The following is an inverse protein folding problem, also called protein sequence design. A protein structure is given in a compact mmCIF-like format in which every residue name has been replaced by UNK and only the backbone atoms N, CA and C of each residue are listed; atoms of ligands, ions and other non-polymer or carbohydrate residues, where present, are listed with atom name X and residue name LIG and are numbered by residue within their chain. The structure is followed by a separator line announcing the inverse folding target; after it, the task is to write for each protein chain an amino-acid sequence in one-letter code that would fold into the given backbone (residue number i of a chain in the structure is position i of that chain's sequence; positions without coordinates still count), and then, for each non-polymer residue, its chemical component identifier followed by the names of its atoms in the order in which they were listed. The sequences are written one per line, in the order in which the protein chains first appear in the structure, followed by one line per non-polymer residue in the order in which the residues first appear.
data_IF_855448132125
#
_entry.id   IF_855448132125
#
_cell.length_a   1.000
_cell.length_b   1.000
_cell.length_c   1.000
_cell.angle_alpha   90.00
_cell.angle_beta   90.00
_cell.angle_gamma   90.00
#
_symmetry.space_group_name_H-M   'P 1'
#
loop_
_entity.id
_entity.type
_entity.pdbx_description
1 polymer ?
#
# COMPACT_ATOMS: atom_id res chain seq x y z
N UNK A 1 -13.27 6.85 -24.96
CA UNK A 1 -12.67 6.55 -23.64
C UNK A 1 -12.23 8.04 -23.13
N UNK A 2 -12.57 8.21 -22.02
CA UNK A 2 -12.56 9.54 -21.30
C UNK A 2 -11.55 9.13 -19.61
N UNK A 3 -10.49 9.87 -20.51
CA UNK A 3 -9.48 9.77 -19.14
C UNK A 3 -8.96 11.20 -18.22
N UNK A 4 -10.41 12.20 -18.61
CA UNK A 4 -10.25 13.18 -17.91
C UNK A 4 -11.32 13.39 -16.13
N UNK A 5 -10.44 13.85 -15.17
CA UNK A 5 -10.66 13.67 -14.17
C UNK A 5 -11.77 14.58 -13.80
N UNK A 6 -12.71 14.31 -12.89
CA UNK A 6 -13.57 15.49 -12.44
C UNK A 6 -12.70 16.71 -11.87
N UNK A 7 -13.89 17.63 -11.42
CA UNK A 7 -12.85 19.11 -10.98
C UNK A 7 -12.52 18.72 -9.46
N UNK A 8 -13.33 17.47 -9.06
CA UNK A 8 -13.06 17.15 -7.45
C UNK A 8 -11.92 16.56 -7.49
N UNK A 9 -11.52 15.67 -8.45
CA UNK A 9 -10.24 14.93 -8.50
C UNK A 9 -9.28 15.37 -9.26
N UNK A 10 -9.57 16.51 -9.69
CA UNK A 10 -8.66 17.49 -9.77
C UNK A 10 -8.07 17.98 -8.80
N UNK A 11 -8.76 19.00 -7.66
CA UNK A 11 -8.53 19.42 -6.85
C UNK A 11 -8.04 18.54 -5.60
N UNK A 12 -8.35 17.36 -5.80
CA UNK A 12 -7.61 16.28 -4.35
C UNK A 12 -6.23 15.96 -5.08
N UNK A 13 -5.78 15.55 -6.55
CA UNK A 13 -4.54 15.58 -7.02
C UNK A 13 -3.84 16.64 -6.71
N UNK A 14 -4.19 18.07 -6.47
CA UNK A 14 -3.47 19.19 -6.58
C UNK A 14 -3.34 19.47 -4.79
N UNK A 15 -3.96 19.14 -4.03
CA UNK A 15 -4.52 19.38 -2.46
C UNK A 15 -3.09 18.09 -2.46
N UNK A 16 -3.62 17.22 -2.11
CA UNK A 16 -2.31 16.20 -1.92
C UNK A 16 -1.03 16.09 -2.46
N UNK A 17 -0.82 16.80 -3.97
CA UNK A 17 -0.20 17.15 -4.72
C UNK A 17 0.87 18.32 -3.74
N UNK A 18 0.40 19.25 -3.33
CA UNK A 18 1.12 20.11 -2.64
C UNK A 18 1.36 20.30 -0.83
N UNK A 19 0.36 18.85 -0.40
CA UNK A 19 0.76 18.59 0.61
C UNK A 19 2.11 17.76 1.31
N UNK A 20 2.08 16.93 -0.06
CA UNK A 20 3.70 16.16 -0.30
C UNK A 20 4.70 17.15 -0.29
N UNK A 21 4.56 17.71 -1.73
CA UNK A 21 5.66 18.41 -1.37
C UNK A 21 6.10 19.39 -0.75
N UNK A 22 5.12 20.39 0.57
CA UNK A 22 5.27 20.68 1.80
C UNK A 22 5.83 20.25 3.11
N UNK A 23 5.34 19.30 3.19
CA UNK A 23 5.28 17.91 4.64
C UNK A 23 5.98 16.53 4.16
N UNK A 24 6.62 16.38 3.11
CA UNK A 24 7.06 15.16 2.72
C UNK A 24 8.10 15.34 2.00
N UNK A 25 9.04 15.95 2.02
CA UNK A 25 10.46 16.44 1.52
C UNK A 25 10.96 15.12 1.67
N UNK A 26 12.40 14.89 0.79
CA UNK A 26 13.72 14.46 1.14
C UNK A 26 13.66 13.97 2.31
N UNK A 27 14.08 15.32 2.97
CA UNK A 27 14.67 15.81 4.67
C UNK A 27 14.19 15.17 5.23
N UNK A 28 12.33 15.29 5.30
CA UNK A 28 11.55 14.26 6.06
C UNK A 28 12.09 13.06 5.94
N UNK A 29 12.30 12.31 4.96
CA UNK A 29 12.23 11.24 4.87
C UNK A 29 14.07 10.67 5.83
N UNK A 30 15.02 11.75 5.42
CA UNK A 30 15.87 11.68 6.34
C UNK A 30 15.93 11.63 7.84
N UNK A 31 15.15 12.36 7.81
CA UNK A 31 14.89 12.79 9.36
C UNK A 31 14.45 11.32 10.36
N UNK A 32 13.43 10.55 9.16
CA UNK A 32 12.82 9.49 9.83
C UNK A 32 14.07 8.16 9.90
N UNK A 33 14.62 8.28 8.94
CA UNK A 33 16.14 7.31 8.96
C UNK A 33 16.83 7.77 9.86
N UNK A 34 17.27 8.89 10.39
CA UNK A 34 18.12 9.04 11.29
C UNK A 34 18.13 9.08 12.35
N UNK A 35 16.80 8.94 12.74
CA UNK A 35 16.19 9.05 14.48
C UNK A 35 15.66 7.30 14.66
N UNK A 36 14.83 7.06 15.74
CA UNK A 36 13.76 6.10 16.12
C UNK A 36 12.66 6.33 15.79
N UNK A 37 12.19 7.07 15.19
CA UNK A 37 10.97 7.05 14.50
C UNK A 37 10.43 5.97 13.86
N UNK A 38 9.30 5.18 14.06
CA UNK A 38 9.37 4.10 12.88
C UNK A 38 8.12 4.84 11.69
N UNK A 39 7.94 5.80 11.71
CA UNK A 39 7.29 6.85 10.42
C UNK A 39 6.84 8.06 10.87
N UNK A 40 6.80 9.43 9.78
CA UNK A 40 6.63 10.14 9.94
C UNK A 40 5.25 10.54 10.25
N UNK A 41 5.03 10.98 11.76
CA UNK A 41 3.58 11.13 12.91
C UNK A 41 3.52 12.66 12.06
N UNK A 42 3.97 13.63 11.97
CA UNK A 42 3.87 14.94 11.28
C UNK A 42 3.25 15.20 9.98
N UNK A 43 3.71 13.98 9.19
CA UNK A 43 2.50 13.64 8.09
C UNK A 43 1.97 12.88 7.98
N UNK A 44 1.51 11.90 8.84
CA UNK A 44 0.51 11.30 9.54
C UNK A 44 -0.47 12.09 9.92
N UNK A 45 -0.20 13.24 10.55
CA UNK A 45 -1.47 13.55 11.23
C UNK A 45 -1.87 14.51 10.21
N UNK A 46 -1.24 15.08 9.41
CA UNK A 46 -1.66 16.02 8.06
C UNK A 46 -2.48 15.24 7.03
N UNK A 47 -2.31 13.77 6.63
CA UNK A 47 -3.29 13.14 5.75
C UNK A 47 -4.36 12.83 6.58
N UNK A 48 -4.66 12.27 7.79
CA UNK A 48 -5.58 12.01 8.82
C UNK A 48 -6.49 13.94 8.40
N UNK A 49 -6.11 14.67 8.69
CA UNK A 49 -6.42 16.32 8.75
C UNK A 49 -7.33 16.39 7.41
N UNK A 50 -6.91 15.98 6.36
CA UNK A 50 -7.05 15.64 4.69
C UNK A 50 -8.49 14.85 4.72
N UNK A 51 -8.79 14.39 5.75
CA UNK A 51 -9.32 12.47 5.43
C UNK A 51 -9.13 11.35 4.57
N UNK A 52 -7.32 11.48 4.09
CA UNK A 52 -7.43 10.66 3.23
C UNK A 52 -7.22 9.05 3.94
N UNK A 53 -6.85 9.38 4.34
CA UNK A 53 -7.00 7.92 5.34
C UNK A 53 -8.59 7.04 4.87
N UNK A 54 -9.38 7.84 4.72
CA UNK A 54 -10.90 7.57 4.72
C UNK A 54 -11.50 7.84 2.88
N UNK A 55 -10.27 7.68 1.68
CA UNK A 55 -10.91 8.32 0.61
C UNK A 55 -12.25 7.33 -0.16
N UNK A 56 -12.16 6.30 0.24
CA UNK A 56 -13.34 5.69 -0.66
C UNK A 56 -14.23 4.84 0.51
N UNK A 57 -13.92 5.05 2.08
CA UNK A 57 -14.51 4.27 2.85
C UNK A 57 -15.78 5.24 3.18
N UNK A 58 -16.79 4.47 3.40
CA UNK A 58 -18.46 5.44 3.42
C UNK A 58 -18.55 6.49 4.61
N UNK A 59 -19.03 7.20 4.53
CA UNK A 59 -19.67 8.13 5.27
C UNK A 59 -19.76 7.76 6.59
N UNK A 60 -20.66 7.27 6.75
CA UNK A 60 -21.34 6.43 7.86
C UNK A 60 -20.49 5.91 9.32
N UNK A 61 -18.81 5.89 8.50
CA UNK A 61 -17.31 4.92 9.58
C UNK A 61 -16.54 6.16 9.24
N UNK A 62 -16.79 7.39 9.26
CA UNK A 62 -16.06 8.77 9.18
C UNK A 62 -15.39 8.87 7.73
N UNK A 63 -15.47 8.27 6.40
CA UNK A 63 -15.14 8.43 5.43
C UNK A 63 -15.87 10.03 4.67
N UNK A 64 -14.76 9.61 3.46
CA UNK A 64 -15.25 10.45 1.96
C UNK A 64 -16.10 9.65 1.39
N UNK A 65 -16.12 8.78 1.36
CA UNK A 65 -17.30 8.31 0.06
C UNK A 65 -16.83 8.51 -1.37
N UNK A 66 -15.82 8.75 -1.38
CA UNK A 66 -15.44 8.92 -3.02
C UNK A 66 -14.64 7.49 -3.83
N UNK A 67 -14.97 8.01 -5.35
CA UNK A 67 -15.07 7.04 -5.99
C UNK A 67 -13.76 6.06 -6.00
N UNK A 68 -13.46 5.08 -6.89
CA UNK A 68 -11.74 4.52 -6.87
C UNK A 68 -11.08 5.22 -7.42
N UNK A 69 -11.76 5.73 -8.57
CA UNK A 69 -10.61 6.92 -9.39
C UNK A 69 -9.66 7.81 -8.29
N UNK A 70 -10.59 8.27 -7.20
CA UNK A 70 -10.07 9.61 -6.26
C UNK A 70 -9.35 8.41 -5.34
N UNK A 71 -9.53 7.52 -5.24
CA UNK A 71 -8.67 6.86 -4.09
C UNK A 71 -7.12 6.02 -5.01
N UNK A 72 -7.48 5.81 -6.20
CA UNK A 72 -5.89 5.72 -7.09
C UNK A 72 -5.32 6.98 -7.05
N UNK A 73 -5.73 8.24 -7.78
CA UNK A 73 -5.39 9.25 -7.44
C UNK A 73 -4.40 9.65 -5.99
N UNK A 74 -5.10 9.64 -5.11
CA UNK A 74 -3.77 9.55 -3.71
C UNK A 74 -3.03 8.39 -3.91
N UNK A 75 -3.24 7.11 -4.22
CA UNK A 75 -2.37 6.43 -3.80
C UNK A 75 -1.20 6.48 -4.91
N UNK A 76 -1.25 7.42 -6.39
CA UNK A 76 -0.49 7.87 -7.45
C UNK A 76 0.39 9.16 -6.94
N UNK A 77 -0.35 9.99 -5.83
CA UNK A 77 0.63 10.86 -5.63
C UNK A 77 1.60 10.68 -4.22
N UNK A 78 0.78 9.44 -3.21
CA UNK A 78 1.73 8.66 -2.26
C UNK A 78 3.24 7.83 -2.83
N UNK A 79 2.96 7.15 -4.43
CA UNK A 79 4.23 6.66 -4.34
C UNK A 79 5.31 7.61 -4.82
N UNK A 80 5.02 9.15 -4.13
CA UNK A 80 6.28 10.22 -4.19
C UNK A 80 6.96 9.86 -2.86
N UNK A 81 6.32 9.68 -1.63
CA UNK A 81 6.41 9.61 -0.62
C UNK A 81 7.45 8.36 0.32
N UNK A 82 7.89 7.85 -0.84
CA UNK A 82 9.09 6.46 -0.33
C UNK A 82 7.99 5.48 0.65
N UNK A 83 9.26 5.10 1.90
CA UNK A 83 8.28 4.14 2.49
C UNK A 83 7.15 4.89 3.11
N UNK A 84 6.69 5.91 3.54
CA UNK A 84 5.87 6.83 3.44
C UNK A 84 4.37 6.17 3.26
N UNK A 85 4.91 6.05 1.89
CA UNK A 85 3.70 5.41 1.07
C UNK A 85 3.10 4.20 1.10
N UNK A 86 4.01 3.30 2.02
CA UNK A 86 4.12 1.79 1.76
C UNK A 86 2.96 1.94 3.02
N UNK A 87 3.60 2.61 4.50
CA UNK A 87 2.70 3.22 5.54
C UNK A 87 1.08 3.07 5.82
N UNK A 88 1.29 4.35 4.57
CA UNK A 88 0.05 4.67 3.81
C UNK A 88 -0.94 3.38 3.67
N UNK A 89 -0.43 2.87 2.54
CA UNK A 89 -1.00 1.79 1.51
C UNK A 89 -1.67 0.62 2.18
N UNK A 90 -0.66 0.43 3.54
CA UNK A 90 -0.69 -0.86 4.03
C UNK A 90 -2.25 -1.00 5.09
N UNK A 91 -2.12 0.55 5.72
CA UNK A 91 -3.53 1.23 7.05
C UNK A 91 -4.49 1.16 5.74
N UNK A 92 -4.55 2.03 4.98
CA UNK A 92 -6.17 2.68 4.28
C UNK A 92 -6.59 1.66 3.26
N UNK A 93 -5.92 0.81 3.04
CA UNK A 93 -5.81 -0.46 1.91
C UNK A 93 -6.11 -1.93 2.63
N UNK A 94 -4.93 -2.53 2.60
CA UNK A 94 -4.94 -3.96 2.90
C UNK A 94 -5.37 -4.19 4.84
N UNK A 95 -4.77 -3.47 5.06
CA UNK A 95 -5.38 -3.62 6.89
C UNK A 95 -7.11 -2.41 7.20
N UNK A 96 -7.60 -2.47 6.17
CA UNK A 96 -9.00 -1.67 6.37
C UNK A 96 -10.14 -2.50 5.98
N UNK A 97 -9.44 -2.95 4.21
CA UNK A 97 -10.35 -2.90 3.33
C UNK A 97 -11.39 -4.87 3.85
N UNK A 98 -10.60 -6.16 4.41
CA UNK A 98 -11.05 -6.75 5.17
C UNK A 98 -12.33 -6.60 5.83
N UNK A 99 -11.85 -5.52 6.78
CA UNK A 99 -13.10 -5.28 7.98
C UNK A 99 -14.22 -5.06 6.88
N UNK A 100 -13.93 -3.63 5.69
CA UNK A 100 -15.24 -3.17 5.05
C UNK A 100 -15.92 -4.34 4.53
N UNK A 101 -15.57 -5.06 3.83
CA UNK A 101 -15.79 -5.71 2.85
C UNK A 101 -16.98 -7.39 3.22
N UNK A 102 -16.05 -7.77 4.56
CA UNK A 102 -16.01 -9.31 4.83
C UNK A 102 -17.00 -9.10 6.77
N UNK A 103 -16.70 -7.82 6.72
CA UNK A 103 -16.79 -7.87 8.30
C UNK A 103 -18.54 -7.71 8.66
N UNK A 104 -19.02 -8.27 10.36
CA UNK A 104 -20.05 -7.96 10.43
C UNK A 104 -20.14 -6.58 10.66
N UNK A 105 -21.56 -6.22 10.36
CA UNK A 105 -21.94 -4.88 11.42
C UNK A 105 -21.05 -4.39 12.78
N UNK A 106 -21.11 -5.36 13.39
CA UNK A 106 -20.94 -4.76 14.97
C UNK A 106 -19.18 -4.40 14.47
N UNK A 107 -18.53 -5.81 13.91
CA UNK A 107 -16.98 -5.62 13.62
C UNK A 107 -16.42 -4.27 13.21
N UNK A 108 -17.82 -3.61 11.85
CA UNK A 108 -17.22 -2.77 11.36
C UNK A 108 -17.72 -1.27 12.37
N UNK A 109 -18.53 -1.42 13.04
CA UNK A 109 -18.58 0.02 13.77
C UNK A 109 -17.71 0.16 14.98
N UNK A 110 -17.08 -0.97 14.82
CA UNK A 110 -16.17 -0.85 16.27
C UNK A 110 -14.40 -0.57 15.68
N UNK A 111 -14.21 -1.33 14.74
CA UNK A 111 -12.84 -0.82 14.18
C UNK A 111 -12.80 0.24 13.01
N UNK A 112 -13.63 0.20 12.17
CA UNK A 112 -13.25 1.22 11.07
C UNK A 112 -13.28 2.73 11.78
N UNK A 113 -14.62 3.43 12.26
CA UNK A 113 -14.39 4.85 12.05
C UNK A 113 -12.74 4.96 13.03
N UNK A 114 -11.97 4.12 14.22
CA UNK A 114 -10.47 4.51 14.90
C UNK A 114 -9.80 4.48 13.93
N UNK A 115 -10.43 3.44 12.70
CA UNK A 115 -8.84 3.38 11.62
C UNK A 115 -9.02 4.44 10.80
N UNK A 116 -10.31 4.96 10.04
CA UNK A 116 -10.24 5.83 9.07
C UNK A 116 -10.10 7.39 10.38
N UNK A 117 -9.97 7.43 11.53
CA UNK A 117 -9.43 8.71 11.81
C UNK A 117 -8.26 8.52 12.64
N UNK A 118 -7.30 7.34 11.85
CA UNK A 118 -5.54 7.21 12.12
C UNK A 118 -5.53 7.58 13.62
N UNK A 119 -5.91 7.49 14.73
CA UNK A 119 -6.19 7.50 15.99
C UNK A 119 -5.51 5.98 16.63
N UNK A 120 -6.13 4.67 15.50
CA UNK A 120 -5.85 3.29 15.25
C UNK A 120 -4.94 3.06 13.90
N UNK A 121 -3.93 2.50 14.06
CA UNK A 121 -3.38 2.04 13.28
C UNK A 121 -3.70 0.81 12.76
N UNK A 122 -3.58 -0.09 11.48
CA UNK A 122 -3.58 -1.18 10.91
C UNK A 122 -2.75 -1.92 10.21
N UNK A 123 -2.72 -3.17 10.22
CA UNK A 123 -1.79 -3.80 9.42
C UNK A 123 -2.41 -5.17 8.94
N UNK A 124 -1.48 -6.56 7.62
CA UNK A 124 -2.10 -6.94 6.96
C UNK A 124 -1.24 -8.00 7.70
N UNK A 125 -1.41 -9.13 8.20
CA UNK A 125 -0.78 -10.31 8.34
C UNK A 125 -1.08 -11.63 7.71
N UNK A 126 -0.43 -11.85 6.53
CA UNK A 126 -1.15 -12.99 5.47
C UNK A 126 0.45 -14.13 5.73
N UNK A 127 1.27 -13.50 5.17
CA UNK A 127 2.34 -13.71 5.27
C UNK A 127 3.15 -14.23 5.79
N UNK A 128 4.07 -15.76 6.05
CA UNK A 128 4.86 -16.62 7.16
C UNK A 128 6.02 -17.15 6.39
N UNK A 129 7.28 -17.37 7.01
CA UNK A 129 8.27 -17.51 6.75
C UNK A 129 8.38 -18.92 5.86
N UNK A 130 7.86 -20.03 5.97
CA UNK A 130 7.55 -20.87 4.63
C UNK A 130 6.16 -20.82 3.88
N UNK A 131 5.67 -19.34 3.88
CA UNK A 131 4.68 -19.36 3.02
C UNK A 131 4.03 -17.95 2.48
N UNK A 132 4.69 -17.72 1.69
CA UNK A 132 5.01 -16.26 0.70
C UNK A 132 3.95 -16.19 -0.52
N UNK A 133 4.32 -17.05 -1.37
CA UNK A 133 3.13 -16.90 -2.79
C UNK A 133 2.20 -18.23 -2.60
N UNK A 134 3.00 -19.42 -2.00
CA UNK A 134 1.77 -19.99 -1.57
C UNK A 134 0.94 -19.86 0.03
N UNK A 135 0.62 -18.94 -0.13
CA UNK A 135 -0.79 -17.95 1.41
C UNK A 135 -1.40 -19.26 2.14
N UNK A 136 -1.96 -20.34 0.97
CA UNK A 136 -2.43 -21.04 2.25
C UNK A 136 -1.78 -22.57 2.45
N UNK A 137 -0.46 -22.42 2.12
CA UNK A 137 0.89 -23.18 3.05
C UNK A 137 0.86 -22.75 4.59
N UNK A 138 -0.10 -21.40 4.60
CA UNK A 138 0.49 -21.23 5.96
C UNK A 138 0.03 -21.91 7.27
N UNK A 139 0.80 -21.85 8.41
CA UNK A 139 0.78 -22.75 9.94
C UNK A 139 0.13 -21.85 11.06
N UNK A 140 0.12 -20.50 11.04
CA UNK A 140 -0.43 -20.25 11.85
C UNK A 140 -1.83 -20.84 12.31
N UNK A 141 -2.11 -20.84 13.45
CA UNK A 141 -3.25 -21.90 13.81
C UNK A 141 -4.22 -21.08 15.24
N UNK A 142 -5.54 -20.96 14.88
CA UNK A 142 -6.89 -20.66 15.65
C UNK A 142 -7.85 -21.48 16.10
N UNK A 143 -7.55 -21.73 17.08
CA UNK A 143 -8.29 -22.63 17.87
C UNK A 143 -9.37 -21.87 18.93
N UNK A 144 -10.27 -22.72 18.86
CA UNK A 144 -11.96 -22.12 19.61
C UNK A 144 -11.60 -22.40 20.93
N UNK A 145 -11.18 -21.65 22.54
CA UNK A 145 -11.22 -21.70 23.84
C UNK A 145 -12.48 -22.50 24.00
N UNK A 146 -11.72 -22.83 25.36
CA UNK A 146 -12.98 -23.91 26.00
C UNK A 146 -14.58 -23.83 25.91
N UNK A 147 -14.87 -22.55 26.66
CA UNK A 147 -16.01 -21.55 26.77
C UNK A 147 -16.78 -20.94 25.39
N UNK A 148 -15.74 -20.79 24.11
CA UNK A 148 -16.27 -20.37 23.39
C UNK A 148 -16.95 -19.35 22.60
N UNK A 149 -16.03 -18.21 23.65
CA UNK A 149 -16.32 -17.00 23.92
C UNK A 149 -14.93 -16.22 23.38
N UNK A 150 -13.64 -16.85 22.78
CA UNK A 150 -12.34 -16.54 21.65
C UNK A 150 -11.47 -17.52 21.16
N UNK A 151 -11.26 -16.94 20.11
CA UNK A 151 -10.32 -17.44 19.32
C UNK A 151 -8.80 -17.54 20.07
N UNK A 152 -7.97 -18.49 20.04
CA UNK A 152 -6.55 -18.59 20.44
C UNK A 152 -5.62 -18.54 19.51
N UNK A 153 -5.09 -17.81 19.02
CA UNK A 153 -3.92 -17.58 17.90
C UNK A 153 -2.43 -18.27 18.32
N UNK A 154 -2.17 -19.07 17.62
CA UNK A 154 -0.44 -19.55 17.68
C UNK A 154 0.05 -19.41 16.27
N UNK A 155 1.44 -18.72 16.29
CA UNK A 155 2.32 -18.55 15.05
C UNK A 155 3.36 -17.56 14.78
N UNK A 156 3.62 -17.43 13.78
CA UNK A 156 4.19 -16.31 13.42
C UNK A 156 4.22 -15.46 12.18
N UNK A 157 3.95 -14.24 12.03
CA UNK A 157 3.68 -13.41 10.34
C UNK A 157 5.16 -12.96 10.78
N UNK A 158 5.33 -12.83 9.33
CA UNK A 158 6.88 -11.88 8.57
C UNK A 158 5.99 -11.02 7.62
N UNK A 159 7.52 -9.82 7.47
CA UNK A 159 7.22 -8.64 6.93
C UNK A 159 5.89 -8.06 7.08
N UNK A 160 5.44 -7.65 8.24
CA UNK A 160 4.83 -7.16 8.36
C UNK A 160 4.62 -5.35 8.10
N UNK A 161 4.42 -5.08 6.95
CA UNK A 161 3.99 -3.22 7.01
C UNK A 161 3.25 -2.55 8.31
N UNK A 162 4.03 -1.62 8.82
CA UNK A 162 3.22 -1.23 9.94
C UNK A 162 3.41 -2.31 11.21
N UNK A 163 3.45 -3.21 11.64
CA UNK A 163 4.34 -4.23 12.49
C UNK A 163 4.35 -3.61 13.77
N UNK A 164 5.25 -2.79 13.72
CA UNK A 164 6.05 -2.22 14.93
C UNK A 164 5.14 -1.15 15.35
N UNK A 165 3.91 -0.36 14.57
CA UNK A 165 3.34 0.41 15.48
C UNK A 165 1.95 0.65 15.26
N UNK A 166 1.53 -0.94 15.05
CA UNK A 166 -0.12 -1.04 14.47
C UNK A 166 -0.56 -1.62 16.01
N UNK A 167 -1.65 -1.19 16.01
CA UNK A 167 -2.89 -1.45 17.16
C UNK A 167 -4.04 -2.69 16.84
N UNK A 168 -3.96 -2.91 15.47
CA UNK A 168 -4.76 -4.14 14.79
C UNK A 168 -4.16 -4.35 13.73
N UNK A 169 -4.42 -5.71 14.05
CA UNK A 169 -4.00 -6.62 12.78
C UNK A 169 -4.79 -7.32 12.35
N UNK A 170 -4.96 -7.51 10.86
CA UNK A 170 -5.57 -8.54 10.07
C UNK A 170 -4.96 -10.16 9.89
N UNK A 171 -4.98 -10.70 10.89
CA UNK A 171 -4.67 -12.36 11.30
C UNK A 171 -5.14 -13.31 10.20
N UNK A 172 -4.28 -14.07 9.37
CA UNK A 172 -4.94 -14.90 8.53
C UNK A 172 -4.56 -16.61 9.45
N UNK A 173 -5.34 -17.05 9.55
CA UNK A 173 -4.81 -18.31 10.54
C UNK A 173 -5.81 -20.07 10.10
N UNK A 174 -5.07 -20.53 10.24
CA UNK A 174 -6.15 -22.40 9.85
C UNK A 174 -6.92 -22.65 11.08
N UNK A 175 -7.92 -22.84 11.14
CA UNK A 175 -8.69 -23.94 12.48
C UNK A 175 -7.97 -24.83 12.68
N UNK A 176 -7.41 -24.91 14.35
CA UNK A 176 -6.92 -25.85 14.87
C UNK A 176 -7.80 -27.27 14.24
N UNK A 177 -7.24 -28.23 13.78
CA UNK A 177 -7.38 -29.63 13.62
C UNK A 177 -8.54 -29.70 12.04
N UNK A 178 -8.36 -28.51 11.35
CA UNK A 178 -9.39 -27.76 10.08
C UNK A 178 -7.93 -27.34 9.01
N UNK A 179 -7.43 -28.35 8.31
CA UNK A 179 -6.27 -27.33 7.50
C UNK A 179 -7.04 -26.59 6.37
N UNK A 180 -7.98 -27.18 5.96
CA UNK A 180 -9.11 -26.70 4.95
C UNK A 180 -9.72 -25.21 5.30
N UNK A 181 -9.77 -25.09 6.49
CA UNK A 181 -10.51 -23.91 7.12
C UNK A 181 -9.52 -22.54 7.48
N UNK A 182 -9.00 -22.41 6.72
CA UNK A 182 -8.09 -20.89 6.39
C UNK A 182 -9.12 -19.41 6.38
N UNK A 183 -8.96 -18.83 7.50
CA UNK A 183 -10.20 -17.89 8.20
C UNK A 183 -9.29 -16.64 8.16
N UNK A 184 -9.94 -15.49 8.65
CA UNK A 184 -9.61 -13.64 8.96
C UNK A 184 -9.73 -13.14 10.00
N UNK A 185 -9.13 -13.07 11.31
CA UNK A 185 -9.40 -12.59 12.28
C UNK A 185 -8.47 -10.98 12.59
N UNK A 186 -9.42 -10.28 13.45
CA UNK A 186 -9.27 -9.04 13.74
C UNK A 186 -8.99 -9.14 14.99
N UNK A 187 -7.32 -8.97 14.82
CA UNK A 187 -6.60 -9.06 16.49
C UNK A 187 -5.84 -7.74 17.02
N UNK A 188 -6.00 -7.44 18.12
CA UNK A 188 -5.54 -6.22 19.31
C UNK A 188 -4.48 -6.52 19.27
N UNK A 189 -3.26 -5.28 19.38
CA UNK A 189 -1.98 -5.58 19.76
C UNK A 189 -2.35 -5.61 21.50
N UNK A 190 -1.62 -6.73 21.62
CA UNK A 190 -1.45 -7.29 23.33
C UNK A 190 -0.34 -7.71 23.57
N UNK A 191 0.62 -8.41 24.91
CA UNK A 191 1.78 -9.17 25.28
C UNK A 191 1.51 -10.70 24.28
N UNK A 192 0.46 -11.08 24.09
CA UNK A 192 0.14 -12.53 23.24
C UNK A 192 0.43 -11.82 22.20
N UNK A 193 0.05 -10.90 21.55
CA UNK A 193 -0.41 -10.24 20.01
C UNK A 193 0.40 -9.12 19.57
N UNK A 194 2.30 -9.44 19.49
CA UNK A 194 3.20 -8.55 19.37
C UNK A 194 4.22 -8.48 18.09
N UNK A 195 4.55 -7.26 17.65
CA UNK A 195 5.63 -7.20 16.99
C UNK A 195 6.92 -7.44 17.56
N UNK A 196 7.41 -8.38 16.49
CA UNK A 196 9.25 -8.46 16.74
C UNK A 196 10.07 -7.67 16.35
N UNK A 197 11.55 -7.44 16.23
CA UNK A 197 12.49 -6.90 16.06
C UNK A 197 12.18 -5.96 14.46
N UNK A 198 12.38 -5.09 13.90
CA UNK A 198 12.22 -4.13 13.07
C UNK A 198 13.55 -4.76 11.81
N UNK A 199 13.18 -5.11 10.50
CA UNK A 199 13.41 -5.62 9.31
C UNK A 199 15.02 -4.46 8.90
N UNK A 200 15.91 -5.06 8.91
CA UNK A 200 16.83 -4.91 7.92
C UNK A 200 16.37 -4.86 6.58
N UNK A 201 16.00 -3.97 5.97
CA UNK A 201 15.80 -4.16 4.24
C UNK A 201 16.62 -3.26 3.60
N UNK A 202 16.57 -3.26 2.42
CA UNK A 202 17.00 -2.94 1.46
C UNK A 202 16.78 -1.72 0.52
N UNK A 203 15.67 -1.23 0.78
CA UNK A 203 14.82 0.10 0.68
C UNK A 203 13.72 0.17 1.37
N UNK A 204 13.06 1.01 1.06
CA UNK A 204 11.52 1.51 2.11
C UNK A 204 11.91 1.52 3.68
N UNK A 205 13.25 1.86 3.77
CA UNK A 205 14.05 2.01 5.59
C UNK A 205 12.63 2.67 6.51
N UNK A 206 12.41 4.28 5.67
CA UNK A 206 11.29 5.03 6.39
C UNK A 206 9.73 4.63 6.86
N UNK A 207 9.44 3.20 6.87
CA UNK A 207 8.76 2.40 7.35
C UNK A 207 8.66 0.98 7.91
N UNK A 208 8.03 0.98 8.99
CA UNK A 208 8.14 -0.12 9.89
C UNK A 208 7.90 -1.33 9.25
N UNK A 209 8.54 -2.58 9.20
CA UNK A 209 8.37 -3.76 9.15
C UNK A 209 8.73 -4.77 10.55
N UNK A 210 8.45 -5.48 10.93
CA UNK A 210 8.52 -6.62 11.66
C UNK A 210 7.42 -8.36 11.46
N UNK A 211 7.90 -9.05 12.08
CA UNK A 211 7.55 -10.18 12.35
C UNK A 211 6.21 -9.51 13.35
N UNK A 212 5.34 -10.51 13.26
CA UNK A 212 4.09 -10.65 14.14
C UNK A 212 4.12 -11.84 15.02
N UNK A 213 4.58 -11.75 16.14
CA UNK A 213 4.65 -13.36 17.00
C UNK A 213 2.87 -13.13 17.87
N UNK A 214 2.41 -14.45 17.78
CA UNK A 214 0.97 -14.42 18.51
C UNK A 214 1.22 -15.82 19.46
N UNK A 215 1.41 -15.75 20.76
CA UNK A 215 1.50 -16.53 21.95
C UNK A 215 0.27 -16.79 22.73
N UNK A 216 -0.48 -17.84 22.20
CA UNK A 216 -1.89 -17.82 23.02
C UNK A 216 -2.71 -16.26 22.52
N UNK A 217 -2.75 -15.98 21.56
CA UNK A 217 -2.77 -14.28 21.86
C UNK A 217 -4.46 -14.50 21.30
N UNK A 218 -5.27 -14.12 22.08
CA UNK A 218 -6.67 -14.11 21.98
C UNK A 218 -7.56 -13.12 21.31
N UNK A 219 -8.83 -13.19 21.04
CA UNK A 219 -9.43 -12.35 20.13
C UNK A 219 -10.89 -12.94 20.21
N UNK A 220 -12.00 -12.02 20.61
CA UNK A 220 -13.36 -12.61 20.67
C UNK A 220 -13.92 -13.45 19.45
N UNK A 221 -14.69 -14.12 19.78
CA UNK A 221 -15.73 -15.00 18.67
C UNK A 221 -16.15 -13.97 17.12
N UNK A 222 -16.57 -12.63 17.44
CA UNK A 222 -17.45 -11.81 16.99
C UNK A 222 -15.76 -10.52 16.01
N UNK A 223 -14.71 -11.55 16.76
CA UNK A 223 -13.33 -10.43 15.60
C UNK A 223 -13.16 -11.24 14.53
N UNK A 224 -14.20 -12.80 14.20
CA UNK A 224 -14.24 -13.39 12.65
C UNK A 224 -14.64 -12.64 11.26
N UNK A 225 -13.01 -12.45 11.07
CA UNK A 225 -13.95 -11.22 9.45
C UNK A 225 -14.64 -12.27 8.70
N UNK A 226 -15.92 -12.42 8.22
CA UNK A 226 -16.64 -13.57 7.00
C UNK A 226 -16.90 -14.52 7.84
N UNK A 227 -16.71 -15.74 7.17
CA UNK A 227 -17.57 -17.29 7.89
C UNK A 227 -15.40 -17.78 7.91
N UNK A 228 -16.08 -18.97 8.96
CA UNK A 228 -14.82 -20.12 8.44
C UNK A 228 -14.59 -20.09 7.53
N UNK A 229 -13.15 -20.19 6.75
CA UNK A 229 -12.90 -21.35 5.56
C UNK A 229 -12.74 -20.08 4.67
N UNK A 230 -13.47 -18.63 4.79
CA UNK A 230 -13.30 -17.53 3.73
C UNK A 230 -11.92 -16.79 3.90
N UNK A 231 -11.37 -17.24 4.85
CA UNK A 231 -10.15 -16.41 4.64
C UNK A 231 -8.96 -16.43 3.02
N UNK A 232 -8.97 -17.29 2.62
CA UNK A 232 -8.44 -17.39 0.65
C UNK A 232 -8.99 -16.33 -0.24
N UNK A 233 -10.91 -16.39 0.11
CA UNK A 233 -11.36 -15.22 -0.50
C UNK A 233 -11.21 -14.08 -0.21
N UNK A 234 -11.26 -13.84 1.03
CA UNK A 234 -10.99 -12.28 1.57
C UNK A 234 -9.38 -11.94 1.04
N UNK A 235 -8.28 -12.55 1.26
CA UNK A 235 -7.12 -12.71 1.26
C UNK A 235 -7.26 -12.03 -0.71
N UNK A 236 -7.53 -13.00 -1.30
CA UNK A 236 -7.26 -12.70 -3.08
C UNK A 236 -8.22 -11.04 -3.24
N UNK A 237 -9.52 -11.58 -2.78
CA UNK A 237 -10.25 -9.72 -3.21
C UNK A 237 -9.42 -8.65 -2.41
N UNK A 238 -9.32 -8.72 -1.64
CA UNK A 238 -8.27 -7.25 -0.78
C UNK A 238 -7.04 -7.41 -1.87
N UNK A 239 -6.39 -8.08 -2.06
CA UNK A 239 -5.39 -7.93 -2.69
C UNK A 239 -5.41 -7.73 -4.21
N UNK A 240 -6.54 -7.74 -5.15
CA UNK A 240 -6.94 -7.11 -6.61
C UNK A 240 -7.12 -6.06 -6.47
N UNK A 241 -7.36 -5.19 -4.71
CA UNK A 241 -7.42 -3.85 -4.67
C UNK A 241 -5.87 -3.25 -4.59
N UNK A 242 -5.28 -3.89 -3.77
CA UNK A 242 -3.69 -3.48 -3.23
C UNK A 242 -3.29 -3.32 -4.91
N UNK A 243 -3.57 -4.30 -5.62
CA UNK A 243 -2.64 -4.69 -7.28
C UNK A 243 -2.97 -3.25 -7.68
N UNK A 244 -4.02 -2.81 -8.19
CA UNK A 244 -4.35 -1.45 -8.81
C UNK A 244 -3.96 -0.43 -8.08
N UNK A 245 -4.01 -0.57 -6.64
CA UNK A 245 -3.39 0.63 -6.07
C UNK A 245 -1.74 0.77 -6.00
N UNK A 246 -1.07 -0.28 -6.09
CA UNK A 246 0.10 -0.66 -6.13
C UNK A 246 0.60 -0.09 -7.70
N UNK A 247 -0.55 -0.16 -8.24
CA UNK A 247 -0.20 0.08 -10.43
C UNK A 247 0.07 1.83 -9.98
N UNK A 248 -0.77 2.39 -9.27
CA UNK A 248 -1.52 3.68 -9.62
C UNK A 248 0.08 4.69 -8.36
N UNK A 249 0.74 3.91 -7.37
CA UNK A 249 1.77 4.22 -6.45
C UNK A 249 3.17 4.20 -7.05
N UNK A 250 3.25 3.28 -8.14
CA UNK A 250 4.25 2.85 -8.29
C UNK A 250 4.67 4.01 -9.72
N UNK A 251 3.45 3.98 -10.02
CA UNK A 251 3.62 5.70 -11.76
C UNK A 251 3.94 6.15 -11.12
N UNK A 252 3.38 7.25 -10.17
CA UNK A 252 3.61 8.05 -9.36
C UNK A 252 4.67 8.15 -9.27
N UNK A 253 5.78 7.38 -8.62
CA UNK A 253 7.12 7.34 -8.07
C UNK A 253 7.66 6.90 -9.33
N UNK A 254 7.65 6.52 -10.45
CA UNK A 254 8.26 6.59 -11.58
C UNK A 254 7.90 7.80 -11.94
N UNK A 255 6.85 8.52 -12.61
CA UNK A 255 6.73 10.00 -12.93
C UNK A 255 7.93 10.85 -11.97
N UNK A 256 8.15 11.42 -10.50
CA UNK A 256 9.20 11.53 -9.52
C UNK A 256 10.66 11.48 -10.19
N UNK A 257 10.93 10.05 -10.43
CA UNK A 257 11.94 9.47 -10.96
C UNK A 257 12.50 10.27 -12.00
N UNK A 258 11.60 10.34 -12.96
CA UNK A 258 11.64 10.56 -14.53
C UNK A 258 11.88 12.64 -13.95
N UNK A 259 11.22 13.44 -13.21
CA UNK A 259 11.26 14.28 -13.09
C UNK A 259 12.47 14.49 -12.35
N UNK A 260 13.31 14.06 -11.40
CA UNK A 260 14.94 14.35 -10.84
C UNK A 260 15.73 13.84 -12.04
N UNK A 261 15.63 12.97 -12.87
CA UNK A 261 16.30 12.29 -14.21
C UNK A 261 16.57 13.62 -15.29
N UNK A 262 15.46 14.36 -15.83
CA UNK A 262 15.42 15.69 -16.30
C UNK A 262 16.05 16.99 -15.57
N UNK A 263 15.60 17.30 -14.76
CA UNK A 263 16.41 17.92 -13.92
C UNK A 263 18.06 18.08 -13.94
N UNK A 264 18.11 16.84 -13.79
CA UNK A 264 19.78 16.32 -13.36
C UNK A 264 20.67 16.85 -14.94
N UNK A 265 19.75 16.07 -16.06
CA UNK A 265 20.18 16.21 -17.02
C UNK A 265 20.30 17.40 -18.31
N UNK A 266 19.65 18.48 -17.59
CA UNK A 266 20.18 19.58 -18.40
C UNK A 266 20.68 20.55 -17.05
N UNK A 267 21.16 20.34 -16.17
CA UNK A 267 21.90 20.87 -15.00
C UNK A 267 23.22 20.17 -15.19
N UNK A 268 23.70 18.87 -15.49
CA UNK A 268 24.72 18.47 -15.37
C UNK A 268 25.41 18.63 -16.98
N UNK A 269 26.47 18.90 -17.00
CA UNK A 269 27.53 19.36 -18.08
C UNK A 269 28.71 18.34 -18.45
N UNK A 270 28.62 18.02 -19.58
CA UNK A 270 29.68 17.08 -20.15
C UNK A 270 30.32 17.63 -21.60
N UNK A 271 31.65 17.16 -21.60
CA UNK A 271 32.31 17.80 -22.80
C UNK A 271 31.81 19.59 -23.33
N UNK A 272 31.04 20.37 -22.40
CA UNK A 272 30.95 21.70 -22.26
C UNK A 272 29.65 21.66 -22.80
N UNK A 273 28.67 21.03 -22.30
CA UNK A 273 27.31 20.55 -23.14
C UNK A 273 26.61 20.19 -22.07
N UNK A 274 25.03 20.48 -21.70
CA UNK A 274 23.76 19.48 -20.42
C UNK A 274 24.01 17.96 -21.37
N UNK A 275 24.32 17.70 -20.57
CA UNK A 275 23.84 15.79 -20.81
C UNK A 275 22.14 15.20 -21.84
N UNK A 276 21.32 16.36 -21.53
CA UNK A 276 20.23 16.05 -22.27
C UNK A 276 20.56 16.88 -23.57
N UNK A 277 21.47 16.88 -24.16
CA UNK A 277 21.18 17.36 -25.56
C UNK A 277 21.59 16.25 -26.50
N UNK A 278 22.58 14.90 -25.60
CA UNK A 278 23.01 13.65 -26.35
C UNK A 278 21.85 13.07 -26.49
N UNK A 279 22.12 12.12 -27.79
CA UNK A 279 20.98 11.63 -27.99
C UNK A 279 20.60 10.15 -27.33
N UNK A 280 22.13 9.32 -26.67
CA UNK A 280 21.52 8.74 -25.98
C UNK A 280 20.64 8.68 -24.62
N UNK A 281 20.74 10.08 -23.87
CA UNK A 281 20.05 10.57 -22.53
C UNK A 281 18.83 10.74 -23.07
N UNK A 282 18.61 11.39 -24.09
CA UNK A 282 17.16 12.00 -25.14
C UNK A 282 16.21 10.32 -25.13
N UNK A 283 17.08 9.42 -25.55
CA UNK A 283 16.37 8.17 -25.49
C UNK A 283 15.74 7.42 -24.52
N UNK A 284 16.65 7.37 -23.52
CA UNK A 284 16.31 6.95 -22.38
C UNK A 284 14.97 7.83 -21.83
N UNK A 285 15.14 9.03 -21.40
CA UNK A 285 14.27 9.86 -20.75
C UNK A 285 12.94 9.96 -21.71
N UNK A 286 12.75 9.45 -23.15
CA UNK A 286 11.75 9.28 -23.49
C UNK A 286 11.22 7.86 -23.57
N UNK A 287 12.21 7.11 -23.57
CA UNK A 287 11.34 5.45 -22.98
C UNK A 287 11.03 5.67 -21.68
N UNK A 288 11.54 6.06 -20.68
CA UNK A 288 11.03 6.25 -19.49
C UNK A 288 9.25 7.41 -19.86
N UNK A 289 9.34 7.42 -20.71
CA UNK A 289 8.12 8.67 -20.50
C UNK A 289 7.08 8.07 -20.92
N UNK A 290 7.44 7.13 -21.99
CA UNK A 290 6.44 6.73 -22.94
C UNK A 290 5.80 5.10 -22.14
N UNK A 291 6.55 4.58 -21.37
CA UNK A 291 6.30 3.42 -20.53
C UNK A 291 5.41 3.62 -19.25
N UNK A 292 6.05 4.80 -18.44
CA UNK A 292 5.14 5.58 -17.47
C UNK A 292 3.92 5.82 -18.17
N UNK A 293 3.48 6.42 -19.00
CA UNK A 293 3.00 7.03 -19.50
C UNK A 293 1.54 5.66 -20.15
N UNK A 294 2.01 4.53 -20.72
CA UNK A 294 1.62 3.59 -20.62
C UNK A 294 0.89 2.70 -19.49
N UNK A 295 1.27 2.71 -18.15
CA UNK A 295 1.10 2.28 -16.87
C UNK A 295 0.37 3.54 -16.39
N UNK A 296 -0.13 4.12 -16.57
CA UNK A 296 -1.02 5.36 -16.00
C UNK A 296 -2.09 5.03 -16.72
N UNK A 297 -1.96 4.91 -18.16
CA UNK A 297 -3.31 4.22 -19.18
C UNK A 297 -3.74 3.09 -18.62
N UNK A 298 -2.94 1.83 -18.48
CA UNK A 298 -3.32 1.14 -17.93
C UNK A 298 -4.76 1.20 -16.27
N UNK A 299 -3.70 1.69 -15.56
CA UNK A 299 -3.57 1.82 -14.08
C UNK A 299 -5.62 2.68 -14.14
N UNK A 300 -5.39 3.84 -15.09
CA UNK A 300 -6.87 4.27 -14.62
C UNK A 300 -8.09 3.95 -15.91
N UNK A 301 -7.55 3.10 -16.50
CA UNK A 301 -8.50 2.23 -17.43
C UNK A 301 -9.40 1.76 -16.70
N UNK A 302 -8.22 0.73 -15.59
CA UNK A 302 -8.86 -0.60 -14.85
C UNK A 302 -9.52 -0.44 -14.22
N UNK A 303 -9.25 0.84 -13.37
CA UNK A 303 -9.96 1.47 -12.42
C UNK A 303 -11.03 2.38 -12.62
N UNK A 304 -11.47 3.26 -13.49
CA UNK A 304 -12.54 3.70 -14.20
C UNK A 304 -13.51 2.44 -15.09
N UNK A 305 -13.18 1.38 -15.31
CA UNK A 305 -14.15 0.02 -15.69
C UNK A 305 -14.82 -0.08 -14.24
N UNK A 306 -14.08 -0.34 -12.95
CA UNK A 306 -14.65 -0.72 -12.15
C UNK A 306 -15.37 0.02 -11.65
N UNK A 307 -15.19 1.89 -11.26
CA UNK A 307 -16.36 2.35 -11.20
C UNK A 307 -17.83 2.16 -11.59
N UNK A 308 -17.25 1.98 -13.00
CA UNK A 308 -18.38 2.35 -14.14
C UNK A 308 -19.54 0.86 -13.74
N UNK A 309 -18.83 -0.19 -13.44
CA UNK A 309 -19.39 -1.06 -13.15
C UNK A 309 -20.06 -1.07 -11.56
N UNK A 310 -19.62 -0.45 -10.97
CA UNK A 310 -20.05 0.10 -9.40
C UNK A 310 -21.30 1.25 -9.98
N UNK A 311 -20.72 1.91 -10.46
CA UNK A 311 -22.10 2.86 -10.44
C UNK A 311 -22.49 3.73 -9.28
N UNK A 312 -23.52 4.27 -9.34
CA UNK A 312 -23.87 5.07 -7.71
C UNK A 312 -24.19 4.34 -6.41
N UNK A 313 -23.91 2.87 -6.59
CA UNK A 313 -23.89 2.49 -5.55
C UNK A 313 -23.12 2.33 -4.64
N UNK A 314 -23.41 2.36 -3.52
CA UNK A 314 -22.77 2.23 -2.00
C UNK A 314 -22.36 0.86 -1.25
N UNK A 315 -23.05 0.05 -1.97
CA UNK A 315 -23.27 -1.70 -1.39
C UNK A 315 -21.75 -1.82 -1.50
N UNK A 316 -21.38 -2.02 -0.34
CA UNK A 316 -19.85 -3.17 -0.36
C UNK A 316 -19.82 -4.45 -1.47
N UNK A 317 -20.89 -5.33 -0.92
CA UNK A 317 -20.86 -6.43 -2.11
C UNK A 317 -20.81 -6.47 -3.61
N UNK A 318 -21.65 -5.32 -4.04
CA UNK A 318 -21.74 -4.66 -5.41
C UNK A 318 -20.25 -3.93 -5.81
N UNK A 319 -19.44 -3.19 -5.15
CA UNK A 319 -18.08 -2.80 -5.00
C UNK A 319 -16.82 -3.97 -4.94
N UNK A 320 -17.08 -5.16 -4.12
CA UNK A 320 -16.25 -6.00 -4.25
C UNK A 320 -16.55 -6.71 -5.66
N UNK A 321 -17.42 -7.45 -6.02
CA UNK A 321 -17.86 -7.99 -7.42
C UNK A 321 -17.27 -7.56 -8.26
N UNK A 322 -17.39 -5.86 -8.74
CA UNK A 322 -16.85 -5.38 -9.72
C UNK A 322 -16.12 -5.68 -9.20
N UNK A 323 -15.02 -5.23 -8.14
CA UNK A 323 -13.50 -5.41 -7.95
C UNK A 323 -13.16 -6.99 -8.42
N UNK A 324 -14.02 -8.21 -8.21
CA UNK A 324 -13.47 -9.60 -8.86
C UNK A 324 -13.11 -9.78 -10.13
N UNK A 325 -14.43 -8.89 -11.11
CA UNK A 325 -14.27 -9.04 -12.71
C UNK A 325 -13.56 -8.34 -12.99
N UNK A 326 -12.51 -7.48 -12.40
CA UNK A 326 -11.63 -6.71 -12.90
C UNK A 326 -10.05 -7.54 -12.74
N UNK A 327 -10.29 -8.83 -11.73
CA UNK A 327 -9.09 -9.08 -11.27
C UNK A 327 -7.83 -9.92 -12.04
N UNK A 328 -8.35 -9.71 -13.30
CA UNK A 328 -6.78 -9.87 -13.96
C UNK A 328 -6.40 -8.78 -14.84
N UNK A 329 -7.03 -7.52 -15.05
CA UNK A 329 -6.56 -6.49 -15.39
C UNK A 329 -5.63 -5.61 -14.43
N UNK A 330 -6.29 -6.10 -13.17
CA UNK A 330 -5.43 -5.69 -11.82
C UNK A 330 -4.47 -6.26 -11.69
N UNK A 331 -4.33 -7.52 -11.72
CA UNK A 331 -2.78 -8.52 -12.20
C UNK A 331 -2.33 -7.87 -13.29
N UNK A 332 -2.58 -8.10 -14.38
CA UNK A 332 -1.38 -7.05 -15.54
C UNK A 332 -1.00 -5.84 -14.71
N UNK A 333 -1.85 -5.24 -14.48
CA UNK A 333 -1.99 -3.46 -14.08
C UNK A 333 -0.25 -3.71 -12.89
N UNK A 334 -0.80 -4.70 -12.07
CA UNK A 334 0.59 -4.84 -11.11
C UNK A 334 1.91 -4.73 -11.68
N UNK A 335 1.93 -6.03 -12.08
CA UNK A 335 3.16 -6.53 -13.13
C UNK A 335 3.71 -5.27 -14.48
N UNK A 336 3.63 -5.00 -15.45
CA UNK A 336 3.51 -4.17 -15.95
C UNK A 336 4.09 -2.96 -15.25
N UNK A 337 3.37 -2.45 -14.22
CA UNK A 337 3.59 -0.83 -13.86
C UNK A 337 4.55 -1.29 -12.93
N UNK A 338 5.27 -2.08 -12.35
CA UNK A 338 6.30 -2.76 -11.23
C UNK A 338 7.43 -2.73 -12.02
N UNK A 339 7.64 -3.36 -13.12
CA UNK A 339 8.59 -3.73 -14.27
C UNK A 339 8.87 -1.91 -14.75
N UNK A 340 7.68 -1.56 -14.72
CA UNK A 340 7.99 -0.21 -15.43
C UNK A 340 8.85 0.49 -14.47
N UNK A 341 8.29 0.92 -13.46
CA UNK A 341 9.03 1.36 -12.68
C UNK A 341 10.56 1.05 -12.13
N UNK A 342 10.45 -0.02 -11.80
CA UNK A 342 12.05 -0.69 -12.04
C UNK A 342 13.18 -0.71 -13.09
N UNK A 343 12.20 -0.51 -14.68
CA UNK A 343 13.13 0.34 -15.57
C UNK A 343 13.38 1.68 -15.24
N UNK A 344 12.45 2.63 -15.34
CA UNK A 344 12.71 3.66 -15.02
C UNK A 344 13.73 4.61 -14.02
N UNK A 345 13.89 3.65 -12.72
CA UNK A 345 14.97 4.20 -11.52
C UNK A 345 16.24 3.30 -11.53
N UNK A 346 16.13 2.28 -12.84
CA UNK A 346 17.47 2.30 -12.92
C UNK A 346 18.32 3.07 -14.43
N UNK A 347 17.20 3.59 -15.27
CA UNK A 347 17.78 4.46 -16.21
C UNK A 347 18.28 5.94 -15.17
N UNK A 348 17.19 6.35 -14.06
CA UNK A 348 17.80 7.41 -13.87
C UNK A 348 18.91 7.36 -13.10
N UNK A 349 19.34 5.80 -12.35
CA UNK A 349 20.76 5.75 -11.89
C UNK A 349 21.84 5.86 -13.08
N UNK A 350 21.73 5.27 -13.99
CA UNK A 350 22.60 5.27 -15.12
C UNK A 350 22.19 6.83 -15.71
N UNK A 351 21.58 7.86 -15.84
CA UNK A 351 21.61 9.54 -16.67
C UNK A 351 22.68 10.03 -15.03
N UNK A 352 22.18 9.51 -13.75
CA UNK A 352 23.49 10.16 -12.87
C UNK A 352 24.34 10.17 -12.75
N UNK A 353 25.03 8.68 -13.67
CA UNK A 353 26.38 8.18 -13.66
C UNK A 353 26.99 7.72 -11.83
N UNK A 354 28.09 8.40 -11.85
CA UNK A 354 28.81 7.94 -10.45
C UNK A 354 27.82 8.94 -9.27
N UNK A 355 27.55 10.07 -9.88
CA UNK A 355 26.21 10.21 -8.60
C UNK A 355 24.99 9.44 -7.97
N UNK A 356 24.69 8.72 -9.29
CA UNK A 356 23.33 8.09 -9.07
C UNK A 356 23.70 6.74 -8.17
N UNK A 357 24.77 6.75 -7.93
CA UNK A 357 25.36 5.65 -6.83
C UNK A 357 25.65 6.37 -5.47
N UNK A 358 25.82 7.56 -5.52
CA UNK A 358 26.17 8.17 -3.65
C UNK A 358 24.57 8.41 -3.09
N UNK A 359 25.45 8.08 -1.85
CA UNK A 359 23.62 8.14 -0.98
C UNK A 359 23.20 9.67 -0.99
N UNK A 360 23.93 10.97 -1.04
CA UNK A 360 24.15 12.01 -1.31
C UNK A 360 22.59 12.93 -1.92
N UNK A 361 22.23 11.51 -3.04
CA UNK A 361 21.44 12.02 -4.73
C UNK A 361 20.41 10.70 -4.59
N UNK A 362 18.87 11.11 -4.59
CA UNK A 362 17.56 10.66 -4.66
C UNK A 362 17.86 8.97 -5.27
N UNK A 363 18.70 9.05 -6.68
CA UNK A 363 18.58 7.88 -7.42
C UNK A 363 18.67 6.82 -7.02
N UNK A 364 19.61 6.26 -5.94
CA UNK A 364 20.60 4.73 -5.35
C UNK A 364 19.25 4.66 -4.53
N UNK A 365 18.37 5.96 -3.40
CA UNK A 365 17.81 5.39 -2.86
C UNK A 365 16.24 5.08 -3.36
N UNK A 366 15.99 5.26 -4.64
CA UNK A 366 14.81 5.43 -5.38
C UNK A 366 14.83 3.93 -6.32
N UNK A 367 15.92 3.57 -6.78
CA UNK A 367 16.14 1.96 -7.36
C UNK A 367 16.16 1.24 -5.75
N UNK A 368 16.63 1.18 -4.76
CA UNK A 368 16.40 0.36 -3.82
C UNK A 368 14.93 0.43 -3.26
N UNK A 369 13.91 1.71 -3.17
CA UNK A 369 12.98 1.32 -2.84
C UNK A 369 12.19 0.65 -3.83
N UNK A 370 12.35 0.65 -5.61
CA UNK A 370 11.14 0.19 -6.26
C UNK A 370 11.34 -1.10 -6.27
N UNK A 371 12.45 -1.85 -6.04
CA UNK A 371 12.65 -3.43 -5.79
C UNK A 371 11.80 -4.00 -5.17
N UNK A 372 11.07 -3.52 -3.75
CA UNK A 372 9.80 -4.23 -3.57
C UNK A 372 8.89 -4.63 -3.82
N UNK A 373 8.07 -3.38 -5.11
CA UNK A 373 6.90 -3.91 -5.84
C UNK A 373 7.17 -4.62 -6.74
#
# INVERSE_FOLDING_TARGET
MNFDFSDDQKMLKEQVSKFLSDKCGYDVVRRVLESDELYAEDVWKGLVEMGLTGTAIPEEYGGLDMDQVSGVVVAEMMGRAGGFGTTYGAHSSIGLLPILYFGSDELKKKYIPGIVSGEKVSAYCLSEAGSGSDALGAKCVAKLSDDGEHYILNGEKMWISNGGFADYYIVFAKLDGEDDKFSAFMVERSDECRPGTEEHKMGIKSSSTTPLILSDAKTPIGNLIGEIGDGAKIALNVLNVGRFKLGASVTGGAKQAIHHAVQYANEREQFKTPIAKFGAIKHKIAEMAIKTWVAEGITYRTVGMIDRLIGDGTDPSKKLKSIEEYAVESSINKVYCSEVLDYVVDEMVQIYGGAGYSADYPAEKAYRDARIN
#
